data_IF_611272087923
#
_entry.id   IF_611272087923
#
_cell.length_a   1.000
_cell.length_b   1.000
_cell.length_c   1.000
_cell.angle_alpha   90.00
_cell.angle_beta   90.00
_cell.angle_gamma   90.00
#
_symmetry.space_group_name_H-M   'P 1'
#
loop_
_entity.id
_entity.type
_entity.pdbx_description
1 polymer ?
#
# COMPACT_ATOMS: atom_id res chain seq x y z
N UNK A 1 1.42 10.49 82.51
CA UNK A 1 0.11 10.47 82.05
C UNK A 1 0.31 11.46 80.87
N UNK A 2 0.69 11.16 79.54
CA UNK A 2 0.44 11.85 78.75
C UNK A 2 0.34 11.51 77.64
N UNK A 3 -0.64 11.36 77.03
CA UNK A 3 -1.36 10.05 75.78
C UNK A 3 -0.77 11.49 74.64
N UNK A 4 0.14 10.76 73.60
CA UNK A 4 0.53 11.37 72.21
C UNK A 4 -0.02 10.76 71.52
N UNK A 5 -1.09 9.95 70.93
CA UNK A 5 -1.66 9.63 69.84
C UNK A 5 -1.42 11.35 68.28
N UNK A 6 -0.96 10.71 67.90
CA UNK A 6 -0.87 11.73 66.42
C UNK A 6 -0.99 11.07 65.44
N UNK A 7 -2.09 11.22 64.64
CA UNK A 7 -2.10 10.75 62.91
C UNK A 7 -1.27 10.77 62.68
N UNK A 8 -0.59 9.40 61.54
CA UNK A 8 0.63 10.19 60.65
C UNK A 8 -0.35 10.64 59.31
N UNK A 9 -0.53 11.89 59.06
CA UNK A 9 -1.53 12.56 57.65
C UNK A 9 -0.26 12.05 56.81
N UNK A 10 -0.75 11.01 55.82
CA UNK A 10 -0.15 10.90 54.62
C UNK A 10 -0.35 12.06 53.65
N UNK A 11 0.57 13.14 53.61
CA UNK A 11 0.14 13.74 52.43
C UNK A 11 0.45 12.72 51.08
N UNK A 12 -0.77 12.69 50.72
CA UNK A 12 -0.47 12.50 48.46
C UNK A 12 0.33 13.31 48.35
N UNK A 13 1.61 13.01 47.97
CA UNK A 13 2.29 13.70 46.98
C UNK A 13 1.87 13.86 45.47
N UNK A 14 1.24 15.01 45.20
CA UNK A 14 1.09 15.03 43.61
C UNK A 14 1.96 14.19 42.97
N UNK A 15 1.22 13.13 42.32
CA UNK A 15 2.01 12.32 41.23
C UNK A 15 2.79 13.30 40.03
N UNK A 16 3.36 13.47 40.41
CA UNK A 16 4.33 14.05 38.90
C UNK A 16 4.27 12.80 38.13
N UNK A 17 3.05 13.01 37.41
CA UNK A 17 3.40 12.08 35.72
C UNK A 17 4.71 11.73 35.39
N UNK A 18 5.21 10.56 35.17
CA UNK A 18 6.61 10.13 34.68
C UNK A 18 6.26 10.85 33.00
N UNK A 19 7.28 11.91 32.83
CA UNK A 19 7.70 12.47 31.32
C UNK A 19 7.43 10.96 30.44
N UNK A 20 6.92 10.40 29.48
CA UNK A 20 7.47 8.91 28.92
C UNK A 20 7.08 7.98 28.34
N UNK A 21 5.59 8.08 27.89
CA UNK A 21 4.71 6.94 27.97
C UNK A 21 4.64 7.53 26.36
N UNK A 22 5.09 6.63 25.38
CA UNK A 22 5.31 6.68 23.95
C UNK A 22 4.11 7.32 23.27
N UNK A 23 4.44 8.54 22.57
CA UNK A 23 3.91 8.95 21.66
C UNK A 23 3.57 8.45 20.13
N UNK A 24 4.67 7.74 20.02
CA UNK A 24 4.78 6.61 18.90
C UNK A 24 3.48 5.81 18.64
N UNK A 25 2.73 5.50 19.26
CA UNK A 25 1.54 4.34 18.72
C UNK A 25 0.18 5.63 18.51
N UNK A 26 0.24 7.15 18.60
CA UNK A 26 -0.26 7.75 18.26
C UNK A 26 0.08 8.75 17.07
N UNK A 27 1.12 8.55 16.68
CA UNK A 27 1.69 9.42 15.71
C UNK A 27 2.02 8.30 14.55
N UNK A 28 1.44 6.64 14.82
CA UNK A 28 1.07 5.51 13.91
C UNK A 28 -0.32 5.81 13.81
N UNK A 29 -1.37 6.29 14.17
CA UNK A 29 -2.54 6.81 14.60
C UNK A 29 -2.85 7.77 13.00
N UNK A 30 -2.11 8.60 12.94
CA UNK A 30 -1.63 10.49 12.06
C UNK A 30 -1.40 10.00 10.81
N UNK A 31 -0.63 8.80 10.94
CA UNK A 31 -0.06 8.42 9.25
C UNK A 31 -0.46 8.68 8.25
N UNK A 32 -1.33 9.25 7.42
CA UNK A 32 -2.09 9.48 6.10
C UNK A 32 -2.06 8.15 4.75
N UNK A 33 -2.87 7.44 5.49
CA UNK A 33 -3.29 6.21 5.05
C UNK A 33 -2.97 5.85 3.39
N UNK A 34 -2.28 5.01 2.85
CA UNK A 34 -2.01 5.47 1.61
C UNK A 34 -3.16 5.22 0.26
N UNK A 35 -3.24 6.00 -0.50
CA UNK A 35 -4.69 5.70 -1.59
C UNK A 35 -3.94 5.24 -2.78
N UNK A 36 -4.25 4.15 -3.00
CA UNK A 36 -3.47 3.45 -4.10
C UNK A 36 -3.79 3.77 -5.32
N UNK A 37 -3.16 4.35 -6.29
CA UNK A 37 -3.20 5.15 -7.61
C UNK A 37 -4.33 3.85 -8.34
N UNK A 38 -5.37 4.82 -9.63
CA UNK A 38 -5.91 3.79 -9.95
C UNK A 38 -5.97 4.38 -11.50
N UNK A 39 -6.18 3.92 -12.62
CA UNK A 39 -5.79 4.07 -13.91
C UNK A 39 -6.70 5.52 -14.27
N UNK A 40 -5.75 6.38 -14.74
CA UNK A 40 -6.33 7.90 -14.80
C UNK A 40 -7.20 7.70 -15.90
N UNK A 41 -8.32 7.06 -16.22
CA UNK A 41 -9.36 7.44 -16.15
C UNK A 41 -11.02 7.18 -15.84
N UNK A 42 -11.76 8.37 -15.93
CA UNK A 42 -13.34 8.32 -15.58
C UNK A 42 -13.90 7.37 -15.06
N UNK A 43 -13.87 6.31 -16.07
CA UNK A 43 -14.33 4.41 -15.92
C UNK A 43 -13.67 4.14 -15.02
N UNK A 44 -12.34 4.47 -13.99
CA UNK A 44 -11.57 3.70 -13.16
C UNK A 44 -12.69 4.56 -11.78
N UNK A 45 -12.91 3.71 -10.11
CA UNK A 45 -13.09 4.29 -9.03
C UNK A 45 -11.95 5.70 -8.53
N UNK A 46 -12.21 6.56 -8.27
CA UNK A 46 -11.23 7.45 -7.67
C UNK A 46 -10.33 6.39 -6.57
N UNK A 47 -9.08 6.89 -6.37
CA UNK A 47 -7.97 6.45 -5.21
C UNK A 47 -8.98 6.27 -4.13
N UNK A 48 -8.97 5.54 -3.36
CA UNK A 48 -9.47 5.34 -1.90
C UNK A 48 -8.20 4.82 -0.91
N UNK A 49 -8.30 5.24 0.04
CA UNK A 49 -7.22 4.85 1.48
C UNK A 49 -7.25 3.68 2.05
N UNK A 50 -6.50 2.82 1.92
CA UNK A 50 -6.14 1.59 2.37
C UNK A 50 -6.35 1.36 3.52
N UNK A 51 -7.99 0.71 4.46
CA UNK A 51 -8.16 0.48 5.17
C UNK A 51 -7.58 -1.09 5.88
N UNK A 52 -7.94 -1.73 4.78
CA UNK A 52 -7.58 -3.32 5.10
C UNK A 52 -6.70 -4.29 4.53
N UNK A 53 -5.98 -5.33 5.25
CA UNK A 53 -5.30 -5.63 4.45
C UNK A 53 -5.36 -6.31 2.88
N UNK A 54 -4.45 -5.61 1.91
CA UNK A 54 -4.49 -6.27 0.17
C UNK A 54 -4.07 -7.53 0.59
N UNK A 55 -4.60 -8.20 -0.62
CA UNK A 55 -3.52 -9.37 -1.12
C UNK A 55 -2.45 -9.34 -1.96
N UNK A 56 -1.38 -9.71 -2.35
CA UNK A 56 -0.22 -9.13 -3.18
C UNK A 56 0.62 -10.37 -3.43
N UNK A 57 1.06 -10.27 -4.38
CA UNK A 57 2.38 -11.02 -4.78
C UNK A 57 3.85 -9.97 -5.01
N UNK A 58 5.00 -10.38 -4.90
CA UNK A 58 5.84 -9.46 -4.50
C UNK A 58 6.76 -10.79 -5.42
N UNK A 59 7.42 -10.27 -6.14
CA UNK A 59 8.75 -10.22 -6.68
C UNK A 59 10.29 -9.50 -6.49
N UNK A 60 11.03 -10.56 -5.69
CA UNK A 60 12.43 -9.97 -5.23
C UNK A 60 13.57 -9.95 -6.07
N UNK A 61 14.48 -9.66 -5.52
CA UNK A 61 15.37 -9.21 -6.54
C UNK A 61 16.28 -10.56 -7.50
N UNK A 62 15.52 -11.77 -6.68
CA UNK A 62 16.31 -13.13 -7.34
C UNK A 62 15.05 -13.49 -7.73
N UNK A 63 14.57 -12.97 -8.31
CA UNK A 63 12.91 -13.31 -9.37
C UNK A 63 12.25 -14.27 -8.58
N UNK A 64 12.42 -14.53 -7.51
CA UNK A 64 11.26 -15.19 -6.35
C UNK A 64 10.28 -14.65 -6.45
N UNK A 65 8.78 -15.52 -6.55
CA UNK A 65 7.49 -14.86 -6.26
C UNK A 65 7.00 -15.39 -5.16
N UNK A 66 6.38 -14.09 -4.07
CA UNK A 66 6.01 -14.76 -2.71
C UNK A 66 4.63 -14.08 -2.83
N UNK A 67 3.80 -14.81 -2.38
CA UNK A 67 2.39 -14.48 -1.65
C UNK A 67 2.01 -13.89 -0.53
N UNK A 68 1.39 -12.73 -0.36
CA UNK A 68 1.24 -12.16 0.95
C UNK A 68 0.11 -11.71 1.08
N UNK A 69 -0.08 -10.34 2.35
CA UNK A 69 -1.22 -9.45 2.44
C UNK A 69 -0.24 -8.19 2.66
N UNK A 70 -0.13 -6.90 1.86
CA UNK A 70 -0.16 -5.76 2.35
C UNK A 70 -0.81 -5.32 3.40
N UNK A 71 0.13 -5.14 4.64
CA UNK A 71 -1.09 -4.28 5.62
C UNK A 71 -0.92 -2.75 5.33
N UNK A 72 0.33 -2.67 5.16
CA UNK A 72 0.47 -0.70 5.01
C UNK A 72 1.77 -0.99 4.07
N UNK A 73 1.38 0.69 3.68
CA UNK A 73 1.96 0.98 2.15
C UNK A 73 2.56 2.48 2.37
N UNK A 74 3.97 2.55 2.96
CA UNK A 74 4.42 3.96 3.02
C UNK A 74 5.81 4.21 2.09
N UNK A 75 5.55 4.88 1.38
CA UNK A 75 5.99 5.34 -0.14
C UNK A 75 6.94 6.34 0.66
N UNK A 76 7.40 7.12 1.48
CA UNK A 76 7.82 8.33 2.16
C UNK A 76 9.03 7.78 3.34
N UNK A 77 9.08 6.48 3.41
CA UNK A 77 9.23 5.54 4.43
C UNK A 77 10.26 4.69 3.62
N UNK A 78 10.06 5.17 2.03
CA UNK A 78 10.50 3.62 1.13
C UNK A 78 10.35 2.07 1.76
N UNK A 79 9.03 1.54 2.48
CA UNK A 79 8.45 0.02 2.34
C UNK A 79 7.12 -0.41 2.65
N UNK A 80 7.09 -1.41 2.24
CA UNK A 80 5.96 -1.99 2.65
C UNK A 80 5.97 -3.01 3.23
N UNK A 81 5.05 -2.87 4.22
CA UNK A 81 4.88 -3.82 5.36
C UNK A 81 3.70 -4.90 5.00
N UNK A 82 4.19 -6.14 4.97
CA UNK A 82 3.91 -7.36 4.31
C UNK A 82 3.56 -8.35 5.10
N UNK A 83 2.46 -9.28 5.36
CA UNK A 83 2.38 -10.90 6.32
C UNK A 83 2.11 -11.70 5.26
N UNK A 84 3.59 -12.36 5.50
CA UNK A 84 3.38 -13.63 4.34
C UNK A 84 3.52 -15.02 5.23
N UNK A 85 1.98 -15.52 4.36
CA UNK A 85 1.75 -16.85 5.66
C UNK A 85 2.70 -18.04 5.57
N UNK A 86 3.12 -19.12 6.47
CA UNK A 86 1.69 -18.93 7.85
C UNK A 86 2.19 -18.07 8.75
N UNK A 87 3.30 -16.78 8.68
CA UNK A 87 3.80 -16.19 9.62
C UNK A 87 2.35 -15.28 9.80
N UNK A 88 2.60 -14.28 11.11
CA UNK A 88 1.16 -13.94 11.86
C UNK A 88 1.73 -12.16 11.69
N UNK A 89 3.14 -12.12 11.81
CA UNK A 89 3.97 -11.32 11.88
C UNK A 89 4.22 -10.14 10.52
N UNK A 90 3.66 -8.89 10.99
CA UNK A 90 3.92 -8.22 9.69
C UNK A 90 5.89 -8.02 9.60
N UNK A 91 6.10 -8.30 8.03
CA UNK A 91 7.40 -7.55 7.53
C UNK A 91 7.28 -6.49 6.87
N UNK A 92 8.08 -5.32 7.54
CA UNK A 92 9.20 -4.75 7.16
C UNK A 92 9.87 -4.87 5.58
N UNK A 93 9.32 -4.59 4.47
CA UNK A 93 10.13 -4.90 3.00
C UNK A 93 10.11 -3.57 2.62
N UNK A 94 11.50 -3.01 2.23
CA UNK A 94 12.17 -1.89 1.62
C UNK A 94 12.45 -2.03 0.69
N UNK A 95 11.84 -1.11 -0.60
CA UNK A 95 11.71 -0.67 -1.86
C UNK A 95 12.83 -0.90 -2.90
N UNK A 96 14.00 -1.17 -1.86
CA UNK A 96 15.34 -1.57 -2.54
C UNK A 96 15.54 -3.01 -2.39
N UNK A 97 14.95 -4.01 -1.83
CA UNK A 97 14.74 -5.33 -1.80
C UNK A 97 13.92 -6.37 -2.47
N UNK A 98 12.80 -5.28 -3.52
CA UNK A 98 12.14 -6.36 -4.41
C UNK A 98 12.16 -5.34 -5.71
N UNK A 99 11.78 -6.09 -6.75
CA UNK A 99 11.19 -5.43 -7.98
C UNK A 99 9.89 -5.02 -8.40
N UNK A 100 8.76 -5.88 -8.08
CA UNK A 100 7.72 -5.37 -8.08
C UNK A 100 7.13 -5.93 -6.80
N UNK A 101 5.83 -5.11 -6.62
CA UNK A 101 4.73 -5.41 -5.49
C UNK A 101 3.33 -5.40 -6.78
N UNK A 102 2.79 -6.60 -6.85
CA UNK A 102 1.29 -6.88 -7.40
C UNK A 102 0.29 -6.86 -6.43
N UNK A 103 -0.93 -5.79 -6.74
CA UNK A 103 -2.20 -6.14 -5.75
C UNK A 103 -3.23 -7.36 -6.93
N UNK A 104 -3.23 -8.63 -6.04
CA UNK A 104 -4.07 -9.67 -6.82
C UNK A 104 -5.48 -9.57 -6.96
N UNK A 105 -6.11 -8.29 -6.34
CA UNK A 105 -7.37 -8.22 -6.33
C UNK A 105 -7.50 -7.68 -7.62
N UNK A 106 -8.22 -7.50 -8.49
CA UNK A 106 -8.36 -6.78 -9.58
C UNK A 106 -9.05 -5.82 -9.65
N UNK A 107 -9.06 -4.31 -10.40
CA UNK A 107 -9.52 -3.64 -10.08
C UNK A 107 -10.65 -3.38 -11.01
N UNK A 108 -12.19 -3.66 -11.20
CA UNK A 108 -13.23 -2.83 -12.19
C UNK A 108 -13.25 -1.57 -12.18
N UNK A 109 -13.60 -1.28 -13.61
CA UNK A 109 -13.92 -0.16 -13.83
C UNK A 109 -15.72 -0.04 -13.06
N UNK A 110 -15.85 1.22 -13.40
CA UNK A 110 -17.51 1.24 -13.20
C UNK A 110 -18.36 0.76 -14.19
N UNK A 111 -18.96 0.32 -13.71
CA UNK A 111 -20.72 -0.13 -14.79
C UNK A 111 -21.02 1.16 -15.81
N UNK A 112 -21.25 0.83 -16.99
CA UNK A 112 -21.41 1.77 -17.94
C UNK A 112 -22.81 2.06 -17.29
N UNK A 113 -23.13 3.78 -17.41
CA UNK A 113 -24.08 4.03 -17.31
C UNK A 113 -25.69 3.27 -18.30
N UNK A 114 -26.74 3.20 -17.92
CA UNK A 114 -27.57 2.61 -18.53
C UNK A 114 -27.96 3.15 -19.97
N UNK A 115 -27.35 4.48 -20.41
CA UNK A 115 -27.98 5.54 -21.49
C UNK A 115 -27.41 6.29 -22.09
N UNK A 116 -25.79 5.16 -22.43
CA UNK A 116 -24.86 6.14 -23.17
C UNK A 116 -24.44 4.96 -24.54
N UNK A 117 -25.22 5.27 -25.34
CA UNK A 117 -25.00 4.29 -26.36
C UNK A 117 -24.05 4.75 -27.63
N UNK A 118 -22.96 5.46 -27.13
CA UNK A 118 -21.60 5.73 -27.49
C UNK A 118 -20.72 4.89 -25.95
N UNK A 119 -21.50 3.98 -25.37
CA UNK A 119 -20.52 3.51 -24.12
C UNK A 119 -19.55 2.20 -24.76
N UNK A 120 -19.64 1.66 -26.04
CA UNK A 120 -19.39 0.70 -26.54
C UNK A 120 -18.00 1.24 -27.54
N UNK A 121 -17.99 2.54 -27.69
CA UNK A 121 -16.62 3.27 -28.44
C UNK A 121 -15.37 3.49 -27.41
N UNK A 122 -15.90 3.15 -25.77
CA UNK A 122 -15.45 3.97 -24.86
C UNK A 122 -14.25 2.34 -24.10
N UNK A 123 -15.12 1.39 -25.06
CA UNK A 123 -14.66 -0.39 -24.41
C UNK A 123 -13.19 -0.63 -24.48
N UNK A 124 -12.84 0.02 -26.18
CA UNK A 124 -11.51 -0.50 -26.28
C UNK A 124 -10.70 0.58 -25.62
N UNK A 125 -10.42 -0.04 -24.16
CA UNK A 125 -9.00 0.83 -24.43
C UNK A 125 -7.83 0.23 -24.96
N UNK A 126 -7.05 1.48 -25.39
CA UNK A 126 -5.70 1.16 -26.13
C UNK A 126 -4.92 0.72 -24.99
N UNK A 127 -4.50 -0.79 -25.01
CA UNK A 127 -3.55 -1.54 -24.49
C UNK A 127 -1.77 -0.65 -24.81
N UNK A 128 -0.94 -0.32 -24.12
CA UNK A 128 -0.01 0.02 -24.36
C UNK A 128 1.25 -0.81 -24.06
N UNK A 129 2.24 -1.21 -24.74
CA UNK A 129 3.16 -2.19 -24.32
C UNK A 129 3.86 -1.46 -23.39
N UNK A 130 4.84 -1.76 -22.17
CA UNK A 130 5.97 -1.30 -21.69
C UNK A 130 6.81 -2.32 -21.37
N UNK A 131 7.93 -1.60 -21.23
CA UNK A 131 9.32 -2.31 -21.01
C UNK A 131 10.17 -1.52 -19.52
N UNK A 132 10.49 -2.46 -18.99
CA UNK A 132 11.09 -1.84 -17.66
C UNK A 132 12.57 -2.64 -17.81
N UNK A 133 13.66 -1.41 -17.72
CA UNK A 133 15.14 -2.30 -17.66
C UNK A 133 15.51 -2.28 -16.24
N UNK A 134 16.20 -3.42 -15.35
CA UNK A 134 16.33 -3.69 -14.17
C UNK A 134 17.28 -3.12 -14.13
N UNK A 135 17.81 -2.09 -13.08
CA UNK A 135 19.02 -1.74 -12.19
C UNK A 135 20.51 -3.18 -12.73
N UNK A 136 20.24 -4.09 -12.26
CA UNK A 136 20.65 -5.58 -11.77
C UNK A 136 20.81 -6.33 -12.90
N UNK A 137 20.03 -5.72 -14.18
CA UNK A 137 20.19 -6.62 -15.45
C UNK A 137 18.72 -7.18 -15.64
N UNK A 138 18.13 -7.70 -16.73
CA UNK A 138 17.20 -8.42 -16.91
C UNK A 138 15.99 -7.56 -17.24
N UNK A 139 14.88 -7.33 -17.99
CA UNK A 139 14.04 -6.45 -18.05
C UNK A 139 11.93 -7.23 -18.03
N UNK A 140 10.94 -6.50 -17.08
CA UNK A 140 10.37 -6.55 -17.31
C UNK A 140 9.17 -6.11 -18.51
N UNK A 141 8.35 -7.00 -19.35
CA UNK A 141 7.78 -6.22 -20.48
C UNK A 141 6.35 -6.85 -20.03
N UNK A 142 5.63 -5.91 -20.40
CA UNK A 142 3.89 -6.19 -20.40
C UNK A 142 3.15 -4.92 -21.29
N UNK A 143 1.67 -5.46 -20.85
CA UNK A 143 1.05 -4.33 -21.10
C UNK A 143 0.41 -4.05 -20.11
N UNK A 144 -0.27 -2.67 -20.54
CA UNK A 144 -0.82 -1.52 -19.42
C UNK A 144 -1.74 -0.61 -20.24
N UNK A 145 -3.33 -0.34 -19.13
CA UNK A 145 -3.83 0.83 -19.78
C UNK A 145 -3.46 1.88 -19.66
N UNK A 146 -2.33 2.18 -18.67
CA UNK A 146 -2.16 3.01 -17.99
C UNK A 146 -0.98 3.28 -17.17
N UNK A 147 -0.46 4.18 -16.69
CA UNK A 147 0.52 4.42 -15.46
C UNK A 147 0.55 5.50 -14.76
N UNK A 148 0.63 5.89 -13.63
CA UNK A 148 1.23 6.80 -12.74
C UNK A 148 2.41 6.56 -12.51
N UNK A 149 3.10 7.87 -12.87
CA UNK A 149 4.70 7.74 -11.77
C UNK A 149 4.74 8.41 -10.52
N UNK A 150 5.52 8.65 -9.90
CA UNK A 150 6.39 9.85 -8.88
C UNK A 150 7.20 9.48 -8.46
N UNK A 151 7.75 10.01 -7.16
CA UNK A 151 9.05 10.01 -6.61
C UNK A 151 9.75 8.59 -6.20
N UNK A 152 8.78 8.03 -6.04
CA UNK A 152 8.73 6.51 -4.97
C UNK A 152 8.70 5.58 -5.85
N UNK A 153 7.88 5.67 -7.50
CA UNK A 153 8.17 4.54 -8.35
C UNK A 153 6.99 4.78 -9.52
N UNK A 154 6.33 3.40 -9.91
CA UNK A 154 5.88 3.57 -11.24
C UNK A 154 4.76 2.30 -11.05
N UNK A 155 3.78 3.45 -10.92
CA UNK A 155 2.37 2.92 -10.59
C UNK A 155 1.76 2.07 -12.57
N UNK A 156 1.43 0.72 -12.58
CA UNK A 156 0.87 -0.09 -13.48
C UNK A 156 -0.26 -0.31 -13.74
N UNK A 157 -0.97 -0.55 -14.75
CA UNK A 157 -2.22 -1.33 -15.01
C UNK A 157 -2.61 -2.44 -15.78
N UNK A 158 -1.87 -3.27 -15.24
CA UNK A 158 -2.23 -4.51 -16.50
C UNK A 158 -3.71 -4.98 -16.67
N UNK A 159 -3.99 -5.23 -17.87
CA UNK A 159 -5.98 -5.56 -18.11
C UNK A 159 -5.28 -7.63 -17.46
N UNK A 160 -6.92 -7.77 -16.82
CA UNK A 160 -6.88 -8.63 -16.54
C UNK A 160 -7.78 -9.76 -17.01
N UNK A 161 -8.81 -8.80 -17.59
CA UNK A 161 -10.35 -9.30 -18.59
C UNK A 161 -10.30 -8.54 -19.81
N UNK A 162 -11.22 -9.11 -20.40
CA UNK A 162 -12.01 -8.21 -21.45
C UNK A 162 -12.85 -7.44 -20.87
N UNK A 163 -13.72 -7.44 -20.05
CA UNK A 163 -14.31 -6.32 -19.09
C UNK A 163 -13.89 -5.69 -18.65
N UNK A 164 -12.45 -5.24 -18.75
CA UNK A 164 -11.71 -3.89 -18.55
C UNK A 164 -11.30 -3.75 -16.82
N UNK A 165 -11.12 -5.14 -16.15
CA UNK A 165 -10.47 -5.03 -14.57
C UNK A 165 -9.19 -5.41 -15.07
N UNK A 166 -8.64 -4.59 -14.37
CA UNK A 166 -6.91 -4.17 -14.15
C UNK A 166 -6.76 -4.51 -12.46
N UNK A 167 -5.01 -5.11 -12.81
CA UNK A 167 -4.43 -5.26 -11.84
C UNK A 167 -3.55 -4.23 -11.10
N UNK A 168 -2.96 -4.09 -9.98
CA UNK A 168 -2.38 -2.79 -9.59
C UNK A 168 -0.84 -3.31 -9.20
N UNK A 169 0.24 -2.59 -10.57
CA UNK A 169 1.55 -3.52 -10.10
C UNK A 169 2.31 -1.78 -9.84
N UNK A 170 2.68 -1.93 -8.92
CA UNK A 170 4.17 -1.19 -8.44
C UNK A 170 5.45 -1.56 -8.69
N UNK A 171 6.17 -0.75 -9.52
CA UNK A 171 7.79 -0.99 -9.27
C UNK A 171 8.05 0.10 -8.86
N UNK A 172 9.53 -0.26 -7.73
CA UNK A 172 10.15 0.64 -6.72
C UNK A 172 11.12 1.65 -7.76
N UNK A 173 11.11 2.77 -7.76
CA UNK A 173 12.49 3.82 -8.09
C UNK A 173 13.44 2.81 -8.71
N UNK A 174 13.95 2.68 -7.01
CA UNK A 174 15.02 1.60 -6.62
C UNK A 174 15.28 0.72 -7.90
N UNK A 175 14.48 0.03 -8.20
CA UNK A 175 14.70 -1.00 -9.33
C UNK A 175 14.95 -0.98 -10.64
N UNK A 176 14.29 0.58 -11.26
CA UNK A 176 14.66 0.42 -12.52
C UNK A 176 15.25 2.01 -12.86
#
# INVERSE_FOLDING_TARGET
MTDLSTPLEWQLADGARPPGAPRREADKLAREVFAWPTPPFASYPAPTPQTDPLPCEIVGLNDKRTNGRLTFFVPEEAVAHVQIPPARTTLPLRFDQFRTLVLTTPLAPHAPAPQDPHSDMLGQRSCSEFRIDWQGGGELRGQTIGHVENEHGLFLFPPVDEAGSVQRLFVPRAAY
#
